data_IF_267688381766
#
_entry.id   IF_267688381766
#
_cell.length_a   1.000
_cell.length_b   1.000
_cell.length_c   1.000
_cell.angle_alpha   90.00
_cell.angle_beta   90.00
_cell.angle_gamma   90.00
#
_symmetry.space_group_name_H-M   'P 1'
#
loop_
_entity.id
_entity.type
_entity.pdbx_description
1 polymer ?
#
# COMPACT_ATOMS: atom_id res chain seq x y z
N UNK A 1 -23.73 -44.31 42.13
CA UNK A 1 -22.37 -43.39 41.93
C UNK A 1 -22.68 -42.86 40.24
N UNK A 2 -22.86 -41.88 40.00
CA UNK A 2 -23.29 -40.79 38.95
C UNK A 2 -21.96 -40.26 38.84
N UNK A 3 -20.87 -40.98 37.59
CA UNK A 3 -20.06 -40.22 37.18
C UNK A 3 -20.22 -39.16 36.25
N UNK A 4 -20.64 -37.73 36.22
CA UNK A 4 -20.43 -36.35 35.55
C UNK A 4 -19.37 -36.51 34.97
N UNK A 5 -19.32 -36.72 33.69
CA UNK A 5 -18.58 -36.33 32.59
C UNK A 5 -18.89 -34.98 32.26
N UNK A 6 -18.04 -34.34 32.67
CA UNK A 6 -17.38 -32.84 32.10
C UNK A 6 -16.51 -32.77 30.65
N UNK A 7 -17.55 -32.38 29.70
CA UNK A 7 -17.02 -32.30 28.32
C UNK A 7 -16.67 -30.77 28.34
N UNK A 8 -15.64 -30.79 28.06
CA UNK A 8 -14.39 -29.49 28.07
C UNK A 8 -14.52 -28.89 26.71
N UNK A 9 -15.47 -28.07 26.09
CA UNK A 9 -15.80 -27.57 24.86
C UNK A 9 -14.52 -26.85 25.04
N UNK A 10 -13.30 -27.34 24.21
CA UNK A 10 -12.09 -26.06 23.96
C UNK A 10 -12.69 -25.20 22.39
N UNK A 11 -13.15 -23.87 23.16
CA UNK A 11 -12.84 -23.00 21.83
C UNK A 11 -11.23 -22.72 21.34
N UNK A 12 -11.39 -23.37 20.10
CA UNK A 12 -10.47 -23.16 18.90
C UNK A 12 -10.57 -21.92 18.40
N UNK A 13 -10.05 -20.96 19.49
CA UNK A 13 -10.28 -19.67 18.55
C UNK A 13 -9.11 -19.91 17.40
N UNK A 14 -9.64 -20.02 15.93
CA UNK A 14 -8.83 -19.83 14.40
C UNK A 14 -8.32 -18.32 14.89
N UNK A 15 -6.72 -18.16 14.57
CA UNK A 15 -6.13 -17.32 14.22
C UNK A 15 -6.97 -16.54 13.43
N UNK A 16 -7.14 -15.03 13.03
CA UNK A 16 -7.50 -14.19 12.14
C UNK A 16 -6.09 -13.69 11.40
N UNK A 17 -6.01 -14.61 10.40
CA UNK A 17 -4.57 -14.17 9.71
C UNK A 17 -4.83 -13.00 8.69
N UNK A 18 -4.31 -11.41 8.51
CA UNK A 18 -4.50 -10.87 8.13
C UNK A 18 -3.65 -11.02 6.44
N UNK A 19 -3.73 -11.18 5.51
CA UNK A 19 -3.43 -11.06 4.41
C UNK A 19 -2.44 -10.03 3.73
N UNK A 20 -1.01 -10.35 3.87
CA UNK A 20 -0.14 -8.76 3.54
C UNK A 20 0.49 -9.81 1.96
N UNK A 21 0.86 -8.43 0.74
CA UNK A 21 1.52 -8.89 -0.22
C UNK A 21 2.07 -7.77 -0.84
N UNK A 22 2.54 -7.92 -1.53
CA UNK A 22 3.54 -7.00 -2.37
C UNK A 22 3.66 -6.79 -3.98
N UNK A 23 3.39 -5.46 -4.29
CA UNK A 23 3.92 -5.43 -5.90
C UNK A 23 4.71 -4.23 -6.35
N UNK A 24 5.56 -4.31 -7.16
CA UNK A 24 6.05 -3.06 -7.76
C UNK A 24 5.87 -2.96 -9.45
N UNK A 25 6.19 -1.52 -9.80
CA UNK A 25 5.49 -1.53 -11.08
C UNK A 25 7.04 -1.84 -11.53
N UNK A 26 7.12 -1.96 -13.06
CA UNK A 26 8.21 -2.38 -14.02
C UNK A 26 9.49 -2.10 -14.43
N UNK A 27 9.64 -0.57 -13.54
CA UNK A 27 10.87 -0.41 -13.61
C UNK A 27 11.51 -0.29 -12.02
N UNK A 28 10.98 -1.12 -10.79
CA UNK A 28 10.74 -1.32 -9.88
C UNK A 28 10.89 0.16 -8.44
N UNK A 29 10.98 1.35 -9.32
CA UNK A 29 10.57 2.76 -8.97
C UNK A 29 9.59 2.54 -7.98
N UNK A 30 8.34 2.37 -8.02
CA UNK A 30 7.73 2.31 -7.00
C UNK A 30 7.20 0.44 -6.18
N UNK A 31 7.11 0.05 -5.59
CA UNK A 31 6.45 -0.54 -4.53
C UNK A 31 5.50 -0.35 -3.40
N UNK A 32 4.62 -1.50 -3.21
CA UNK A 32 3.63 -1.07 -2.61
C UNK A 32 3.35 -2.59 -1.59
N UNK A 33 2.70 -2.28 -0.40
CA UNK A 33 2.44 -3.05 0.45
C UNK A 33 1.11 -3.14 1.09
N UNK A 34 0.23 -4.10 0.48
CA UNK A 34 -1.04 -4.29 0.51
C UNK A 34 -1.29 -5.08 1.85
N UNK A 35 -2.07 -4.30 3.31
CA UNK A 35 -2.50 -5.46 4.00
C UNK A 35 -4.30 -5.13 3.92
N UNK A 36 -4.40 -6.97 3.83
CA UNK A 36 -6.37 -6.91 3.87
C UNK A 36 -6.59 -7.89 4.97
N UNK A 37 -6.75 -7.41 5.77
CA UNK A 37 -7.78 -7.41 7.40
C UNK A 37 -9.02 -7.51 7.61
N UNK A 38 -9.50 -8.60 8.29
CA UNK A 38 -10.89 -8.45 8.57
C UNK A 38 -11.91 -7.21 9.43
N UNK A 39 -11.08 -6.42 9.65
CA UNK A 39 -11.46 -4.61 10.29
C UNK A 39 -11.21 -3.80 8.76
N UNK A 40 -11.07 -3.78 8.08
CA UNK A 40 -10.27 -3.07 6.71
C UNK A 40 -9.21 -3.50 6.38
N UNK A 41 -8.56 -2.68 5.08
CA UNK A 41 -7.54 -3.15 4.35
C UNK A 41 -6.78 -1.81 4.27
N UNK A 42 -5.49 -1.67 4.41
CA UNK A 42 -4.53 -0.76 3.97
C UNK A 42 -3.70 -0.95 2.85
N UNK A 43 -2.84 -0.07 2.19
CA UNK A 43 -1.82 0.57 1.44
C UNK A 43 -0.71 1.68 1.41
N UNK A 44 0.24 1.11 1.11
CA UNK A 44 1.28 1.82 1.35
C UNK A 44 2.33 1.60 0.39
N UNK A 45 2.43 2.74 -0.72
CA UNK A 45 2.95 3.01 -1.99
C UNK A 45 4.09 3.81 -2.03
N UNK A 46 6.07 3.24 -1.50
CA UNK A 46 6.95 3.81 -1.43
C UNK A 46 7.07 4.39 -3.33
N UNK A 47 7.57 5.85 -3.62
CA UNK A 47 8.16 6.13 -4.76
C UNK A 47 9.67 6.24 -4.30
N UNK A 48 11.26 5.67 -4.96
CA UNK A 48 12.03 6.01 -4.68
C UNK A 48 12.80 6.90 -5.10
N UNK A 49 12.49 7.25 -6.86
CA UNK A 49 13.54 8.48 -7.76
C UNK A 49 12.32 9.27 -7.93
N UNK A 50 12.28 10.40 -7.59
CA UNK A 50 12.15 11.85 -7.81
C UNK A 50 12.46 12.74 -8.71
N UNK A 51 12.54 12.82 -9.71
CA UNK A 51 13.09 14.25 -10.91
C UNK A 51 11.90 15.43 -10.74
N UNK A 52 11.12 15.88 -10.00
CA UNK A 52 10.36 16.93 -9.75
C UNK A 52 9.89 17.11 -8.61
N UNK A 53 10.10 17.68 -7.78
CA UNK A 53 9.11 18.34 -6.24
C UNK A 53 7.73 18.60 -6.35
N UNK A 54 6.85 18.08 -7.34
CA UNK A 54 5.61 18.57 -7.68
C UNK A 54 4.60 17.78 -6.41
N UNK A 55 5.07 17.43 -5.23
CA UNK A 55 4.06 16.86 -4.42
C UNK A 55 3.10 17.62 -4.05
N UNK A 56 1.69 17.48 -3.70
CA UNK A 56 0.63 17.71 -3.41
C UNK A 56 0.02 16.76 -2.28
N UNK A 57 -0.14 17.31 -0.97
CA UNK A 57 0.49 18.72 -0.06
C UNK A 57 1.90 18.38 -0.29
N UNK A 58 3.04 19.52 -0.14
CA UNK A 58 4.45 19.36 -0.04
C UNK A 58 4.76 18.74 1.14
N UNK A 59 5.79 17.67 0.91
CA UNK A 59 6.50 17.81 2.57
C UNK A 59 7.43 18.30 2.72
N UNK A 60 7.64 19.16 3.61
CA UNK A 60 8.42 19.88 4.05
C UNK A 60 9.94 19.01 4.62
N UNK A 61 10.75 19.09 4.33
CA UNK A 61 12.14 18.76 4.49
C UNK A 61 12.61 17.20 3.45
N UNK A 62 11.67 17.30 3.11
CA UNK A 62 11.99 15.77 2.04
C UNK A 62 12.17 15.93 0.78
N UNK A 63 13.98 15.94 0.70
CA UNK A 63 15.15 16.32 -0.41
C UNK A 63 14.37 15.26 -1.49
N UNK A 64 14.85 15.68 -2.81
CA UNK A 64 14.81 14.92 -3.89
C UNK A 64 15.31 13.33 -3.85
N UNK A 65 16.51 13.26 -3.35
CA UNK A 65 17.51 12.27 -3.05
C UNK A 65 16.88 11.02 -2.50
N UNK A 66 15.42 11.28 -1.39
CA UNK A 66 14.63 10.56 -0.66
C UNK A 66 13.35 10.20 -1.32
N UNK A 67 13.17 8.93 -0.76
CA UNK A 67 11.83 8.64 -1.56
C UNK A 67 10.32 9.11 -0.67
N UNK A 68 9.02 9.03 -0.81
CA UNK A 68 7.90 9.13 0.35
C UNK A 68 7.24 8.16 -0.26
N UNK A 69 6.74 7.53 0.93
CA UNK A 69 6.14 7.01 0.79
C UNK A 69 4.24 7.69 1.36
N UNK A 70 3.06 7.11 0.58
CA UNK A 70 1.97 7.20 0.55
C UNK A 70 1.08 6.01 1.11
N UNK A 71 0.70 6.31 1.93
CA UNK A 71 -0.13 5.61 2.91
C UNK A 71 -2.41 6.29 2.62
N UNK A 72 -2.99 4.85 2.76
CA UNK A 72 -4.16 5.03 2.96
C UNK A 72 -5.19 3.83 3.90
N UNK A 73 -5.87 3.84 4.26
CA UNK A 73 -6.68 3.10 4.14
C UNK A 73 -8.11 2.90 3.19
N UNK A 74 -8.62 1.58 3.26
CA UNK A 74 -9.81 1.23 2.55
C UNK A 74 -11.36 2.33 2.44
N UNK A 75 -11.16 3.55 3.40
CA UNK A 75 -11.32 4.51 2.67
C UNK A 75 -11.03 5.66 4.28
N UNK A 76 -11.41 7.26 3.61
CA UNK A 76 -10.56 8.12 4.09
C UNK A 76 -9.52 8.69 3.38
N UNK A 77 -8.71 9.47 3.86
CA UNK A 77 -7.41 10.62 2.60
C UNK A 77 -6.18 10.02 3.33
N UNK A 78 -5.41 10.27 2.27
CA UNK A 78 -3.90 10.04 2.03
C UNK A 78 -3.22 10.84 3.27
N UNK A 79 -1.87 9.98 3.39
CA UNK A 79 -0.89 10.42 4.09
C UNK A 79 0.13 10.39 3.28
N UNK A 80 1.39 11.29 3.34
CA UNK A 80 2.15 11.33 2.38
C UNK A 80 3.50 11.53 3.45
N UNK A 81 5.02 10.57 3.87
CA UNK A 81 5.88 10.59 4.59
C UNK A 81 6.86 10.77 4.19
N UNK A 82 8.21 11.44 4.49
CA UNK A 82 9.57 10.82 3.75
C UNK A 82 9.66 9.68 4.05
N UNK A 83 10.76 9.16 3.06
CA UNK A 83 10.73 7.08 3.49
C UNK A 83 12.17 7.93 4.11
N UNK A 84 12.28 7.14 4.83
CA UNK A 84 14.11 6.73 5.75
C UNK A 84 14.82 6.40 4.78
N UNK A 85 16.09 7.45 4.86
CA UNK A 85 17.17 7.26 3.95
C UNK A 85 18.01 5.69 3.66
N UNK A 86 17.71 5.05 4.76
CA UNK A 86 17.93 3.50 4.42
C UNK A 86 17.26 2.68 3.63
N UNK A 87 15.77 3.41 3.05
CA UNK A 87 15.33 2.39 2.11
C UNK A 87 15.56 2.12 0.71
N UNK A 88 15.40 1.40 0.61
CA UNK A 88 15.97 0.91 -0.81
C UNK A 88 14.99 -0.26 -1.42
N UNK A 89 14.62 0.14 -2.91
CA UNK A 89 13.67 -1.32 -3.60
C UNK A 89 13.75 -2.31 -3.15
N UNK A 90 13.31 -3.47 -2.71
CA UNK A 90 13.04 -4.65 -2.18
C UNK A 90 13.75 -5.63 -3.49
N UNK A 91 12.93 -5.46 -4.49
CA UNK A 91 13.24 -6.70 -5.58
C UNK A 91 12.33 -7.53 -5.40
N UNK A 92 11.85 -8.34 -6.19
CA UNK A 92 11.62 -9.65 -6.36
C UNK A 92 9.89 -10.00 -5.70
N UNK A 93 9.19 -8.97 -5.82
CA UNK A 93 7.73 -8.44 -5.43
C UNK A 93 6.90 -8.93 -7.07
N UNK A 94 5.72 -9.85 -7.08
CA UNK A 94 4.78 -9.43 -7.61
C UNK A 94 4.98 -7.94 -9.14
N UNK A 95 4.90 -7.95 -9.92
CA UNK A 95 4.77 -6.74 -10.95
C UNK A 95 3.66 -6.81 -12.01
N UNK A 96 3.23 -5.35 -11.28
CA UNK A 96 2.08 -4.79 -11.88
C UNK A 96 2.46 -4.15 -12.96
N UNK A 97 2.31 -5.17 -14.23
CA UNK A 97 2.93 -4.74 -15.51
C UNK A 97 1.76 -3.41 -16.72
N UNK A 98 2.66 -2.71 -16.83
CA UNK A 98 1.82 -1.29 -17.76
C UNK A 98 0.61 -1.85 -18.31
N UNK A 99 -0.81 -0.86 -18.08
CA UNK A 99 -1.83 -1.19 -18.91
C UNK A 99 -2.69 -2.38 -18.04
N UNK A 100 -2.10 -2.41 -17.09
CA UNK A 100 -2.96 -3.25 -15.93
C UNK A 100 -3.57 -2.49 -14.93
N UNK A 101 -5.08 -3.01 -14.63
CA UNK A 101 -5.48 -3.07 -13.26
C UNK A 101 -5.84 -3.89 -12.39
N UNK A 102 -5.80 -3.26 -10.80
CA UNK A 102 -6.34 -4.46 -10.08
C UNK A 102 -7.10 -4.11 -9.25
N UNK A 103 -8.22 -4.61 -8.82
CA UNK A 103 -8.82 -4.11 -7.79
C UNK A 103 -8.68 -5.30 -6.57
N UNK A 104 -8.25 -4.88 -5.39
CA UNK A 104 -8.16 -5.43 -3.72
C UNK A 104 -7.92 -4.57 -3.10
N UNK A 105 -8.92 -5.38 -1.46
CA UNK A 105 -8.83 -5.18 -0.48
C UNK A 105 -9.77 -3.86 -0.23
N UNK A 106 -10.76 -3.23 -1.65
CA UNK A 106 -11.73 -1.98 -1.51
C UNK A 106 -10.74 -1.08 -2.23
N UNK A 107 -9.75 -1.08 -2.81
CA UNK A 107 -8.27 -0.55 -3.63
C UNK A 107 -8.82 -0.79 -5.44
N UNK A 108 -8.46 0.03 -6.02
CA UNK A 108 -8.59 0.05 -7.23
C UNK A 108 -7.21 0.84 -8.01
N UNK A 109 -6.17 0.49 -8.26
CA UNK A 109 -4.69 0.29 -9.00
C UNK A 109 -4.70 0.26 -10.33
N UNK A 110 -4.21 1.17 -11.00
CA UNK A 110 -3.98 1.16 -12.42
C UNK A 110 -2.10 1.25 -12.72
N UNK A 111 -1.48 0.56 -13.18
CA UNK A 111 -0.34 0.92 -13.85
C UNK A 111 0.05 0.97 -15.22
N UNK A 112 0.99 2.09 -15.08
CA UNK A 112 0.70 2.59 -16.56
C UNK A 112 2.39 3.41 -16.74
N UNK A 113 2.92 3.83 -17.69
CA UNK A 113 4.39 4.39 -18.06
C UNK A 113 4.01 5.52 -17.62
N UNK A 114 2.95 6.47 -17.38
CA UNK A 114 2.75 7.97 -17.05
C UNK A 114 2.72 7.78 -15.04
N UNK A 115 2.41 6.39 -14.50
CA UNK A 115 2.47 6.23 -13.47
C UNK A 115 1.36 5.46 -12.70
N UNK A 116 1.78 5.11 -11.49
CA UNK A 116 0.75 4.12 -10.68
C UNK A 116 -0.18 5.36 -9.90
N UNK A 117 -1.49 4.59 -10.79
CA UNK A 117 -2.60 5.39 -9.41
C UNK A 117 -3.62 4.43 -8.48
N UNK A 118 -3.72 4.75 -7.43
CA UNK A 118 -4.79 3.74 -6.42
C UNK A 118 -5.77 4.67 -6.24
N UNK A 119 -6.80 4.19 -6.04
CA UNK A 119 -8.37 5.11 -5.42
C UNK A 119 -8.66 4.01 -4.36
N UNK A 120 -9.18 4.61 -3.65
CA UNK A 120 -10.21 3.70 -2.61
C UNK A 120 -11.43 3.80 -2.40
N UNK A 121 -12.39 3.09 -1.95
CA UNK A 121 -13.51 3.15 -1.61
C UNK A 121 -14.21 4.87 -1.39
N UNK A 122 -13.56 5.50 -1.01
CA UNK A 122 -14.08 7.07 -0.58
C UNK A 122 -13.61 7.82 -2.03
N UNK A 123 -13.22 7.02 -2.77
CA UNK A 123 -12.46 7.89 -4.11
C UNK A 123 -11.09 9.22 -4.16
N UNK A 124 -10.38 8.75 -2.29
CA UNK A 124 -9.24 9.24 -2.29
C UNK A 124 -8.05 8.12 -3.06
N UNK A 125 -6.99 9.08 -3.40
CA UNK A 125 -5.72 8.17 -3.74
C UNK A 125 -4.77 8.94 -4.12
N UNK A 126 -3.98 8.27 -5.16
CA UNK A 126 -2.56 8.72 -5.34
C UNK A 126 -2.39 8.60 -6.38
N UNK A 127 -1.58 9.68 -7.23
CA UNK A 127 -0.93 9.04 -8.84
C UNK A 127 0.51 9.60 -8.80
N UNK A 128 1.15 8.36 -8.66
CA UNK A 128 2.89 8.38 -8.62
C UNK A 128 3.73 8.26 -9.96
N UNK A 129 4.60 9.35 -10.18
CA UNK A 129 5.30 9.43 -11.07
C UNK A 129 6.60 9.95 -10.62
N UNK A 130 7.72 9.60 -11.36
CA UNK A 130 8.79 10.20 -10.75
C UNK A 130 8.66 11.92 -10.95
N UNK A 131 8.31 12.26 -12.31
CA UNK A 131 7.82 14.03 -12.49
C UNK A 131 6.78 14.52 -11.54
N UNK A 132 5.86 13.68 -11.12
CA UNK A 132 4.53 13.99 -10.45
C UNK A 132 4.11 13.07 -9.55
N UNK A 133 4.07 13.66 -8.18
CA UNK A 133 3.46 13.07 -7.45
C UNK A 133 2.04 13.61 -7.08
N UNK A 134 1.14 13.10 -6.80
CA UNK A 134 -0.49 13.66 -6.88
C UNK A 134 -1.25 13.08 -5.22
N UNK A 135 -1.69 13.78 -4.50
CA UNK A 135 -2.92 13.06 -3.63
C UNK A 135 -4.40 13.71 -4.25
N UNK A 136 -5.13 13.25 -4.24
CA UNK A 136 -6.90 13.38 -4.59
C UNK A 136 -7.83 12.45 -3.60
#
# INVERSE_FOLDING_TARGET
>A
MLFRFLISIGLFASPVSADVWTFATPSGNIECVVGEGFEGSDIECTIYRRSEAAMVPQLAGCPLSRGVTFFMYDRGGVRATCTPASWRPSGGQSIAEYNVSGDFGGFSCHSATSGLQCRNLDGHGFHLSRANQQIF
#
